data_IF_889578592698
#
_entry.id   IF_889578592698
#
_cell.length_a   1.000
_cell.length_b   1.000
_cell.length_c   1.000
_cell.angle_alpha   90.00
_cell.angle_beta   90.00
_cell.angle_gamma   90.00
#
_symmetry.space_group_name_H-M   'P 1'
#
loop_
_entity.id
_entity.type
_entity.pdbx_description
1 polymer ?
#
# COMPACT_ATOMS: atom_id res chain seq x y z
N UNK A 1 1.75 29.18 30.18
CA UNK A 1 1.93 28.24 29.36
C UNK A 1 1.89 26.88 30.24
N UNK A 2 0.55 26.20 30.13
CA UNK A 2 0.04 24.98 31.65
C UNK A 2 0.75 24.13 30.77
N UNK A 3 1.14 22.74 31.63
CA UNK A 3 1.44 21.68 32.10
C UNK A 3 0.65 20.85 30.65
N UNK A 4 -0.75 20.89 30.80
CA UNK A 4 -1.86 20.14 30.23
C UNK A 4 -1.53 20.78 28.74
N UNK A 5 -1.16 22.05 28.61
CA UNK A 5 -1.11 22.30 26.80
C UNK A 5 0.12 21.65 26.35
N UNK A 6 1.08 21.46 27.43
CA UNK A 6 2.44 20.93 26.80
C UNK A 6 2.25 19.34 26.37
N UNK A 7 1.64 18.71 27.34
CA UNK A 7 0.97 17.25 27.03
C UNK A 7 0.12 17.12 25.83
N UNK A 8 -1.14 18.15 26.17
CA UNK A 8 -1.82 17.69 24.50
C UNK A 8 -1.09 17.76 23.13
N UNK A 9 0.33 18.75 22.95
CA UNK A 9 1.25 18.81 21.88
C UNK A 9 2.18 17.60 21.64
N UNK A 10 2.89 17.07 23.17
CA UNK A 10 3.44 15.88 22.84
C UNK A 10 2.88 14.81 22.47
N UNK A 11 1.62 15.09 22.81
CA UNK A 11 0.19 13.02 22.76
C UNK A 11 0.24 13.36 21.10
N UNK A 12 -0.23 14.57 20.33
CA UNK A 12 -0.80 14.92 19.09
C UNK A 12 0.86 14.82 18.22
N UNK A 13 1.83 14.89 18.25
CA UNK A 13 3.23 14.58 17.94
C UNK A 13 3.54 13.27 18.02
N UNK A 14 3.14 12.84 19.41
CA UNK A 14 3.25 10.83 19.32
C UNK A 14 2.41 10.27 18.15
N UNK A 15 0.70 10.64 18.24
CA UNK A 15 0.06 10.14 17.46
C UNK A 15 0.10 10.40 15.55
N UNK A 16 0.83 11.22 15.59
CA UNK A 16 1.11 11.81 14.05
C UNK A 16 2.68 10.83 13.66
N UNK A 17 4.27 11.36 14.06
CA UNK A 17 4.57 10.34 14.49
C UNK A 17 4.62 8.39 14.05
N UNK A 18 3.59 8.07 15.03
CA UNK A 18 2.97 6.66 14.85
C UNK A 18 2.26 6.39 13.83
N UNK A 19 1.67 7.05 12.91
CA UNK A 19 0.73 7.09 12.33
C UNK A 19 1.67 7.06 10.76
N UNK A 20 2.44 8.55 10.74
CA UNK A 20 3.32 8.89 9.34
C UNK A 20 4.02 6.83 9.36
N UNK A 21 4.74 6.60 10.22
CA UNK A 21 5.33 4.82 10.81
C UNK A 21 4.54 4.21 9.74
N UNK A 22 3.36 3.81 10.41
CA UNK A 22 2.45 2.74 10.15
C UNK A 22 2.12 2.96 8.82
N UNK A 23 1.71 4.41 8.48
CA UNK A 23 1.50 4.56 6.68
C UNK A 23 2.34 4.08 5.72
N UNK A 24 3.75 4.41 6.16
CA UNK A 24 4.63 4.32 5.19
C UNK A 24 5.05 2.61 5.26
N UNK A 25 4.84 1.69 6.43
CA UNK A 25 5.58 0.33 6.04
C UNK A 25 4.08 0.12 5.08
N UNK A 26 3.37 0.22 5.54
CA UNK A 26 1.79 -0.14 4.77
C UNK A 26 2.37 0.20 3.16
N UNK A 27 2.64 1.26 3.16
CA UNK A 27 2.90 1.71 1.70
C UNK A 27 4.06 0.61 0.85
N UNK A 28 5.45 0.98 1.94
CA UNK A 28 6.12 0.19 1.37
C UNK A 28 6.01 -1.20 1.11
N UNK A 29 5.11 -1.96 2.11
CA UNK A 29 4.90 -3.38 1.94
C UNK A 29 4.14 -4.00 0.93
N UNK A 30 3.08 -2.86 0.58
CA UNK A 30 2.24 -3.07 -0.49
C UNK A 30 2.90 -2.94 -1.71
N UNK A 31 3.52 -1.70 -2.24
CA UNK A 31 3.31 -1.27 -3.15
C UNK A 31 4.77 -2.49 -3.64
N UNK A 32 6.10 -3.44 -2.19
CA UNK A 32 6.67 -3.95 -2.78
C UNK A 32 6.27 -5.65 -3.34
N UNK A 33 4.83 -5.64 -2.63
CA UNK A 33 4.59 -6.96 -2.77
C UNK A 33 3.90 -7.19 -4.28
N UNK A 34 3.33 -6.04 -4.90
CA UNK A 34 3.09 -5.30 -6.03
C UNK A 34 3.84 -5.50 -7.09
N UNK A 35 5.18 -5.08 -6.80
CA UNK A 35 6.45 -4.56 -7.81
C UNK A 35 6.91 -6.38 -8.05
N UNK A 36 6.63 -7.41 -6.71
CA UNK A 36 7.14 -9.01 -6.79
C UNK A 36 6.31 -9.54 -8.04
N UNK A 37 5.28 -9.30 -7.78
CA UNK A 37 3.97 -10.04 -8.40
C UNK A 37 3.87 -9.84 -9.99
N UNK A 38 3.95 -8.08 -10.01
CA UNK A 38 3.53 -8.41 -11.36
C UNK A 38 4.39 -7.60 -12.23
N UNK A 39 5.73 -6.88 -11.83
CA UNK A 39 6.78 -6.70 -12.33
C UNK A 39 7.98 -7.66 -12.62
N UNK A 40 8.39 -8.26 -11.31
CA UNK A 40 9.40 -9.01 -11.62
C UNK A 40 8.81 -10.56 -12.12
N UNK A 41 7.33 -10.81 -12.32
CA UNK A 41 6.83 -12.13 -12.57
C UNK A 41 7.04 -11.82 -14.28
N UNK A 42 6.26 -10.51 -14.62
CA UNK A 42 6.70 -10.49 -15.99
C UNK A 42 8.27 -10.48 -16.93
N UNK A 43 9.31 -9.28 -16.27
CA UNK A 43 10.80 -9.79 -16.08
C UNK A 43 10.89 -11.41 -16.62
N UNK A 44 10.43 -12.27 -15.60
CA UNK A 44 10.96 -13.79 -15.37
C UNK A 44 10.25 -14.36 -16.60
N UNK A 45 8.85 -14.21 -16.87
CA UNK A 45 8.31 -14.55 -18.24
C UNK A 45 8.62 -14.88 -19.41
N UNK A 46 9.19 -13.09 -19.44
CA UNK A 46 9.74 -13.19 -20.98
C UNK A 46 11.45 -13.61 -20.97
N UNK A 47 11.86 -13.88 -20.07
CA UNK A 47 13.48 -14.57 -20.18
C UNK A 47 13.11 -16.33 -19.87
N UNK A 48 11.75 -16.60 -19.99
CA UNK A 48 11.41 -18.05 -20.14
C UNK A 48 11.58 -19.01 -19.11
N UNK A 49 11.32 -18.53 -17.75
CA UNK A 49 11.89 -18.99 -16.41
C UNK A 49 10.83 -18.91 -15.58
N UNK A 50 10.42 -19.85 -14.44
CA UNK A 50 9.71 -20.02 -13.71
C UNK A 50 9.28 -18.93 -12.52
N UNK A 51 8.15 -18.88 -12.74
CA UNK A 51 7.64 -17.77 -11.54
C UNK A 51 7.29 -18.68 -9.57
N UNK A 52 7.50 -19.52 -9.77
CA UNK A 52 6.53 -20.49 -8.62
C UNK A 52 8.26 -19.60 -7.45
N UNK A 53 8.72 -19.77 -7.19
CA UNK A 53 9.78 -19.20 -6.20
C UNK A 53 9.34 -17.24 -6.13
N UNK A 54 9.03 -16.87 -6.74
CA UNK A 54 8.31 -15.48 -6.98
C UNK A 54 7.16 -15.63 -5.81
N UNK A 55 6.32 -16.57 -6.50
CA UNK A 55 4.67 -16.64 -5.72
C UNK A 55 5.23 -16.99 -3.93
N UNK A 56 6.01 -18.07 -3.88
CA UNK A 56 6.60 -18.29 -2.57
C UNK A 56 6.83 -17.43 -1.35
N UNK A 57 7.83 -16.18 -2.66
CA UNK A 57 7.82 -15.24 -1.75
C UNK A 57 7.06 -13.59 -1.45
N UNK A 58 5.94 -14.22 -2.60
CA UNK A 58 4.45 -13.14 -2.69
C UNK A 58 3.96 -13.60 -1.42
N UNK A 59 4.22 -14.71 -0.78
CA UNK A 59 3.01 -15.38 0.42
C UNK A 59 3.65 -15.15 1.54
N UNK A 60 4.99 -14.53 1.92
CA UNK A 60 5.71 -14.19 2.67
C UNK A 60 5.44 -12.39 2.83
N UNK A 61 5.22 -11.74 2.02
CA UNK A 61 5.38 -10.43 1.77
C UNK A 61 3.79 -9.95 1.91
N UNK A 62 2.97 -11.22 1.56
CA UNK A 62 1.62 -10.89 2.17
C UNK A 62 1.31 -10.87 3.52
N UNK A 63 2.17 -11.55 4.14
CA UNK A 63 1.70 -11.36 5.29
C UNK A 63 2.56 -10.09 6.59
N UNK A 64 3.16 -9.65 5.50
CA UNK A 64 3.85 -8.68 5.67
C UNK A 64 2.55 -7.23 5.45
N UNK A 65 1.89 -7.38 4.56
CA UNK A 65 0.94 -6.22 3.99
C UNK A 65 -0.04 -6.35 5.04
N UNK A 66 -0.71 -8.02 5.43
CA UNK A 66 -1.61 -8.12 6.13
C UNK A 66 -1.03 -7.44 8.14
N UNK A 67 -0.17 -7.26 8.21
CA UNK A 67 0.45 -6.93 9.59
C UNK A 67 0.85 -5.20 9.46
N UNK A 68 1.10 -4.54 8.27
CA UNK A 68 1.06 -3.24 8.49
C UNK A 68 -0.35 -2.81 7.90
N UNK A 69 -1.29 -2.96 7.74
CA UNK A 69 -2.32 -2.92 6.91
C UNK A 69 -3.39 -2.93 8.73
N UNK A 70 -2.72 -4.10 9.94
CA UNK A 70 -3.69 -3.75 10.81
C UNK A 70 -2.91 -2.77 11.65
N UNK A 71 -1.69 -2.11 11.21
CA UNK A 71 -0.97 -1.01 12.23
C UNK A 71 -1.65 0.60 11.75
N UNK A 72 -2.44 0.45 10.30
CA UNK A 72 -3.11 1.35 9.64
C UNK A 72 -4.89 1.23 10.19
N UNK A 73 -5.15 -0.21 10.45
CA UNK A 73 -6.49 -0.05 10.70
C UNK A 73 -6.34 0.12 12.34
N UNK A 74 -5.83 0.03 13.48
CA UNK A 74 -5.45 0.57 14.81
C UNK A 74 -5.58 1.85 14.82
N UNK A 75 -4.54 2.89 13.84
CA UNK A 75 -4.07 4.10 14.43
C UNK A 75 -4.35 4.68 13.30
N UNK A 76 -5.11 4.72 12.46
CA UNK A 76 -5.74 5.08 11.20
C UNK A 76 -7.05 6.29 11.65
N UNK A 77 -7.83 7.26 11.05
CA UNK A 77 -9.26 7.72 10.76
C UNK A 77 -9.32 6.76 10.23
N UNK A 78 -10.88 6.75 10.19
CA UNK A 78 -11.76 6.02 9.23
C UNK A 78 -11.73 5.88 7.88
N UNK A 79 -11.38 7.66 7.22
CA UNK A 79 -11.10 8.05 5.83
C UNK A 79 -9.98 6.93 5.19
N UNK A 80 -9.02 7.07 6.13
CA UNK A 80 -7.32 6.18 5.41
C UNK A 80 -7.40 4.61 5.56
N UNK A 81 -8.22 4.45 6.51
CA UNK A 81 -8.94 2.55 6.45
C UNK A 81 -9.31 2.43 5.42
N UNK A 82 -10.49 3.26 5.40
CA UNK A 82 -11.76 2.68 3.78
C UNK A 82 -10.77 3.01 2.40
N UNK A 83 -9.57 4.06 2.52
CA UNK A 83 -8.82 4.03 0.95
C UNK A 83 -7.88 3.17 0.84
N UNK A 84 -6.86 2.38 2.47
CA UNK A 84 -6.28 1.17 2.47
C UNK A 84 -6.47 -0.05 1.98
N UNK A 85 -7.89 -0.63 2.55
CA UNK A 85 -8.82 -1.06 2.20
C UNK A 85 -8.73 -1.46 0.32
N UNK A 86 -9.62 0.00 -0.07
CA UNK A 86 -9.56 -0.13 -1.30
C UNK A 86 -7.88 -0.31 -2.28
N UNK A 87 -6.90 0.39 -1.62
CA UNK A 87 -5.69 0.16 -2.47
C UNK A 87 -5.36 -1.43 -2.30
N UNK A 88 -5.56 -1.75 -0.93
CA UNK A 88 -5.11 -3.45 -0.94
C UNK A 88 -6.12 -3.88 -2.14
N UNK A 89 -7.16 -4.15 -2.40
CA UNK A 89 -7.76 -4.45 -3.17
C UNK A 89 -7.71 -4.75 -4.82
N UNK A 90 -7.59 -3.56 -4.85
CA UNK A 90 -6.96 -3.09 -6.40
C UNK A 90 -5.45 -3.98 -6.90
N UNK A 91 -4.44 -3.59 -5.93
CA UNK A 91 -3.48 -4.32 -5.82
C UNK A 91 -3.32 -6.03 -6.10
N UNK A 92 -4.35 -6.62 -5.11
CA UNK A 92 -4.64 -7.77 -5.05
C UNK A 92 -5.09 -8.28 -6.51
N UNK A 93 -6.20 -7.73 -6.91
CA UNK A 93 -6.49 -7.44 -8.68
C UNK A 93 -6.11 -7.30 -9.77
N UNK A 94 -4.94 -6.45 -9.59
CA UNK A 94 -3.82 -6.17 -10.61
C UNK A 94 -2.85 -7.53 -10.54
N UNK A 95 -2.89 -8.20 -9.38
CA UNK A 95 -1.84 -9.03 -9.35
C UNK A 95 -2.16 -10.66 -9.91
N UNK A 96 -3.65 -10.94 -9.56
CA UNK A 96 -4.41 -11.83 -10.27
C UNK A 96 -4.33 -11.39 -11.58
N UNK A 97 -4.82 -10.25 -11.87
CA UNK A 97 -4.40 -9.93 -13.28
C UNK A 97 -3.25 -10.68 -14.00
N UNK A 98 -2.37 -9.85 -13.24
CA UNK A 98 -0.90 -10.39 -14.04
C UNK A 98 -0.71 -11.77 -14.29
N UNK A 99 -1.18 -12.92 -13.17
CA UNK A 99 -0.98 -13.76 -13.23
C UNK A 99 -1.88 -14.79 -14.42
N UNK A 100 -2.98 -14.44 -14.22
CA UNK A 100 -3.66 -14.99 -15.43
C UNK A 100 -3.61 -14.45 -16.74
N UNK A 101 -3.11 -13.62 -17.33
CA UNK A 101 -2.40 -13.20 -18.54
C UNK A 101 -1.73 -14.24 -19.73
N UNK A 102 -1.02 -14.96 -19.00
CA UNK A 102 -0.31 -15.98 -19.47
C UNK A 102 0.70 -15.18 -20.52
N UNK A 103 0.49 -14.04 -20.38
CA UNK A 103 1.80 -13.72 -21.75
C UNK A 103 2.27 -12.67 -21.58
N UNK A 104 3.30 -11.50 -21.85
CA UNK A 104 3.51 -10.26 -21.53
C UNK A 104 2.51 -9.31 -22.15
N UNK A 105 2.26 -9.52 -23.35
CA UNK A 105 1.51 -8.58 -24.40
C UNK A 105 -0.15 -8.07 -23.55
N UNK A 106 -0.60 -9.55 -23.27
CA UNK A 106 -1.78 -9.38 -22.47
C UNK A 106 -1.53 -8.44 -21.23
N UNK A 107 -0.38 -8.86 -20.39
CA UNK A 107 -0.50 -8.38 -19.36
C UNK A 107 -0.24 -6.54 -19.65
N UNK A 108 0.37 -5.86 -20.65
CA UNK A 108 0.67 -5.03 -21.19
C UNK A 108 -0.91 -4.09 -21.57
N UNK A 109 -2.00 -4.48 -22.02
CA UNK A 109 -3.10 -4.28 -21.87
C UNK A 109 -3.96 -4.23 -20.63
N UNK A 110 -3.51 -4.64 -19.46
CA UNK A 110 -4.50 -4.90 -18.09
C UNK A 110 -4.68 -3.17 -18.10
N UNK A 111 -5.71 -2.66 -17.57
CA UNK A 111 -6.08 -1.60 -17.02
C UNK A 111 -5.65 -1.00 -15.72
N UNK A 112 -4.63 -0.42 -15.44
CA UNK A 112 -3.92 0.11 -14.51
C UNK A 112 -4.89 1.89 -13.92
N UNK A 113 -5.94 2.06 -14.61
CA UNK A 113 -6.55 3.26 -14.02
C UNK A 113 -6.93 2.72 -12.50
N UNK A 114 -7.86 1.90 -12.03
CA UNK A 114 -8.31 1.46 -10.83
C UNK A 114 -7.41 1.27 -9.93
N UNK A 115 -6.42 0.88 -9.88
CA UNK A 115 -4.97 0.91 -9.17
C UNK A 115 -4.48 2.02 -9.09
N UNK A 116 -4.17 3.09 -9.73
CA UNK A 116 -3.48 4.99 -10.06
C UNK A 116 -4.57 5.34 -9.06
N UNK A 117 -5.79 5.18 -9.35
CA UNK A 117 -6.68 6.35 -9.12
C UNK A 117 -6.78 5.76 -7.17
N UNK A 118 -6.90 4.31 -6.73
CA UNK A 118 -7.26 4.42 -5.83
C UNK A 118 -5.64 4.54 -4.78
N UNK A 119 -4.41 4.38 -5.18
CA UNK A 119 -3.14 4.68 -5.10
C UNK A 119 -3.22 6.01 -4.65
N UNK A 120 -3.51 7.01 -5.24
CA UNK A 120 -3.35 8.57 -5.22
C UNK A 120 -4.14 9.36 -4.33
N UNK A 121 -5.65 8.42 -4.41
CA UNK A 121 -6.76 8.61 -3.34
C UNK A 121 -6.04 8.62 -1.77
N UNK A 122 -5.20 7.11 -1.86
CA UNK A 122 -4.67 6.86 -0.43
C UNK A 122 -3.33 7.78 -0.27
N UNK A 123 -2.67 8.31 -0.88
CA UNK A 123 -2.05 9.03 -0.54
C UNK A 123 -2.41 10.44 0.06
N UNK A 124 -3.35 10.84 -0.74
CA UNK A 124 -4.19 12.31 -0.61
C UNK A 124 -4.86 12.44 1.21
N UNK A 125 -5.31 11.02 1.55
CA UNK A 125 -6.30 10.78 2.79
C UNK A 125 -5.35 10.97 3.79
N UNK A 126 -4.27 9.87 3.45
CA UNK A 126 -3.02 10.21 4.54
C UNK A 126 -2.04 11.42 4.72
N UNK A 127 -2.13 11.98 4.10
CA UNK A 127 -1.37 13.24 3.64
C UNK A 127 -2.62 14.15 4.90
N UNK A 128 -3.37 14.49 4.01
CA UNK A 128 -4.30 15.26 5.03
C UNK A 128 -4.69 15.13 5.98
N UNK A 129 -4.92 13.65 6.76
CA UNK A 129 -4.95 13.09 8.03
C UNK A 129 -3.31 13.50 8.59
N UNK A 130 -2.34 13.43 8.54
CA UNK A 130 -0.92 13.64 8.73
C UNK A 130 -0.81 15.18 8.75
N UNK A 131 -1.66 16.41 8.52
CA UNK A 131 -1.66 17.56 8.35
C UNK A 131 -0.55 17.87 7.38
N UNK A 132 0.01 17.58 6.50
CA UNK A 132 0.65 17.46 5.48
C UNK A 132 0.28 17.93 3.91
N UNK A 133 -0.19 19.23 3.09
CA UNK A 133 -0.85 20.16 2.40
C UNK A 133 -0.96 20.93 2.18
N UNK A 134 -1.61 21.92 1.89
CA UNK A 134 -2.02 23.13 1.17
C UNK A 134 -3.14 23.09 2.66
N UNK A 135 -3.07 24.15 3.49
CA UNK A 135 -4.21 25.19 4.35
C UNK A 135 -5.60 25.26 3.63
N UNK A 136 -6.16 24.69 3.38
CA UNK A 136 -7.37 24.90 3.01
C UNK A 136 -8.79 25.07 3.55
#
# INVERSE_FOLDING_TARGET
MSAAVQGRREHRRWIRAARLKAYGEFLASIDTWMQLLCTSWVERVALGQTTSELEARGLVVEEEVQRAQSRVVLLGPDPVRACAAQYHHAVIDRIEATQAAGSIEAVARIDLKPLTEARALMLAVMNRSLGLGPDF
#
